data_IF_788748734700
#
_entry.id   IF_788748734700
#
_cell.length_a   1.000
_cell.length_b   1.000
_cell.length_c   1.000
_cell.angle_alpha   90.00
_cell.angle_beta   90.00
_cell.angle_gamma   90.00
#
_symmetry.space_group_name_H-M   'P 1'
#
loop_
_entity.id
_entity.type
_entity.pdbx_description
1 polymer ?
#
# COMPACT_ATOMS: atom_id res chain seq x y z
N UNK A 1 -26.75 16.79 11.87
CA UNK A 1 -26.54 16.09 12.56
C UNK A 1 -26.02 14.90 11.85
N UNK A 2 -25.75 14.26 10.83
CA UNK A 2 -25.45 13.54 9.65
C UNK A 2 -24.01 13.91 9.43
N UNK A 3 -23.61 15.01 9.21
CA UNK A 3 -21.98 15.60 8.93
C UNK A 3 -21.29 15.16 9.80
N UNK A 4 -21.63 15.46 11.58
CA UNK A 4 -20.75 15.27 12.74
C UNK A 4 -20.78 13.60 12.88
N UNK A 5 -21.76 12.41 12.55
CA UNK A 5 -21.46 11.08 12.70
C UNK A 5 -20.34 10.28 11.95
N UNK A 6 -20.34 11.43 10.15
CA UNK A 6 -19.60 10.54 8.98
C UNK A 6 -17.96 10.98 9.66
N UNK A 7 -17.70 12.23 10.05
CA UNK A 7 -16.45 12.70 10.35
C UNK A 7 -15.64 11.93 11.56
N UNK A 8 -16.78 11.41 12.48
CA UNK A 8 -16.31 10.83 13.54
C UNK A 8 -15.99 9.29 12.98
N UNK A 9 -16.75 8.49 12.27
CA UNK A 9 -16.61 7.48 12.02
C UNK A 9 -15.13 7.54 10.92
N UNK A 10 -14.63 8.61 10.65
CA UNK A 10 -13.50 9.13 9.32
C UNK A 10 -12.34 8.93 10.25
N UNK A 11 -12.57 10.25 11.20
CA UNK A 11 -11.57 9.80 12.23
C UNK A 11 -10.90 9.03 13.02
N UNK A 12 -12.12 8.04 13.41
CA UNK A 12 -11.85 6.29 14.12
C UNK A 12 -11.32 5.54 12.70
N UNK A 13 -11.77 5.64 11.46
CA UNK A 13 -10.95 4.68 10.66
C UNK A 13 -9.53 4.84 10.65
N UNK A 14 -9.16 6.19 9.99
CA UNK A 14 -7.61 6.69 10.43
C UNK A 14 -6.98 6.04 11.37
N UNK A 15 -7.53 6.50 12.31
CA UNK A 15 -6.72 6.22 13.59
C UNK A 15 -6.58 4.60 13.88
N UNK A 16 -7.13 3.69 13.35
CA UNK A 16 -6.97 2.17 13.16
C UNK A 16 -5.90 1.71 12.27
N UNK A 17 -5.84 2.10 11.24
CA UNK A 17 -5.09 2.61 10.39
C UNK A 17 -3.56 2.92 10.43
N UNK A 18 -3.46 3.82 11.01
CA UNK A 18 -1.66 4.57 11.84
C UNK A 18 -1.32 3.77 13.35
N UNK A 19 -2.45 2.82 13.90
CA UNK A 19 -2.48 2.38 15.03
C UNK A 19 -1.79 0.85 14.25
N UNK A 20 -2.22 0.42 13.26
CA UNK A 20 -2.03 -0.80 12.78
C UNK A 20 -0.52 -0.69 11.68
N UNK A 21 -0.17 -0.17 11.04
CA UNK A 21 1.03 0.79 10.73
C UNK A 21 1.97 0.84 12.19
N UNK A 22 1.73 1.59 13.22
CA UNK A 22 2.58 1.58 13.72
C UNK A 22 2.88 0.46 14.81
N UNK A 23 2.16 -0.70 15.12
CA UNK A 23 2.46 -1.91 15.27
C UNK A 23 3.02 -2.59 14.66
N UNK A 24 3.03 -2.53 13.44
CA UNK A 24 4.35 -3.29 12.67
C UNK A 24 5.39 -2.50 12.73
N UNK A 25 5.41 -1.65 12.73
CA UNK A 25 6.78 -0.92 13.16
C UNK A 25 7.40 -1.35 14.07
N UNK A 26 6.57 -0.96 15.27
CA UNK A 26 6.91 -1.93 16.67
C UNK A 26 7.44 -2.73 16.94
N UNK A 27 6.56 -3.89 16.24
CA UNK A 27 7.12 -5.56 16.12
C UNK A 27 8.20 -5.53 15.77
N UNK A 28 8.95 -4.88 14.40
CA UNK A 28 9.82 -5.03 13.85
C UNK A 28 11.06 -4.65 14.96
N UNK A 29 10.84 -3.15 15.00
CA UNK A 29 11.46 -2.62 16.46
C UNK A 29 12.19 -3.60 17.73
N UNK A 30 10.91 -4.23 18.12
CA UNK A 30 11.28 -5.00 19.49
C UNK A 30 11.73 -6.36 18.63
N UNK A 31 11.91 -6.83 18.10
CA UNK A 31 12.85 -7.70 17.07
C UNK A 31 14.26 -7.74 17.25
N UNK A 32 14.84 -6.78 16.52
CA UNK A 32 16.12 -5.97 16.60
C UNK A 32 16.55 -5.68 18.09
N UNK A 33 15.60 -4.64 18.95
CA UNK A 33 16.19 -4.49 20.40
C UNK A 33 16.57 -5.53 21.13
N UNK A 34 15.60 -7.20 20.86
CA UNK A 34 15.64 -8.14 21.17
C UNK A 34 17.07 -9.07 20.89
N UNK A 35 17.69 -8.48 20.10
CA UNK A 35 18.40 -9.12 18.81
C UNK A 35 18.29 -10.07 17.98
N UNK A 36 17.01 -10.04 17.62
CA UNK A 36 16.86 -11.23 16.57
C UNK A 36 16.47 -10.35 15.02
N UNK A 37 16.69 -11.14 14.12
CA UNK A 37 16.90 -10.69 12.89
C UNK A 37 15.25 -10.23 12.70
N UNK A 38 15.01 -9.03 12.05
CA UNK A 38 13.61 -8.77 12.36
C UNK A 38 12.76 -9.91 10.90
N UNK A 39 11.14 -10.15 11.18
CA UNK A 39 10.74 -10.80 10.17
C UNK A 39 9.32 -10.38 10.12
N UNK A 40 8.91 -10.10 9.48
CA UNK A 40 7.16 -10.33 8.45
C UNK A 40 6.68 -11.14 7.97
N UNK A 41 5.60 -12.34 8.95
CA UNK A 41 5.30 -13.35 8.44
C UNK A 41 3.75 -13.05 7.38
N UNK A 42 3.08 -13.81 6.24
CA UNK A 42 2.09 -12.82 6.04
C UNK A 42 1.25 -13.63 4.96
N UNK A 43 -0.29 -14.17 5.04
CA UNK A 43 -0.67 -14.82 3.60
C UNK A 43 0.05 -15.02 2.47
N UNK A 44 0.63 -16.55 2.46
CA UNK A 44 0.89 -16.16 0.46
C UNK A 44 0.00 -16.32 -0.03
N UNK A 45 0.27 -15.10 -1.35
CA UNK A 45 -0.63 -14.93 -2.33
C UNK A 45 -0.34 -15.70 -3.86
N UNK A 46 0.06 -16.67 -3.27
CA UNK A 46 0.40 -17.82 -4.36
C UNK A 46 -1.06 -18.64 -5.20
N UNK A 47 -1.12 -19.22 -6.04
CA UNK A 47 -2.03 -19.61 -6.81
C UNK A 47 -2.24 -20.51 -6.17
N UNK A 48 -1.11 -21.33 -5.39
CA UNK A 48 -1.77 -23.08 -4.71
C UNK A 48 -2.11 -22.60 -3.63
N UNK A 49 -1.98 -21.28 -2.92
CA UNK A 49 -2.58 -21.00 -1.92
C UNK A 49 -4.30 -20.33 -2.04
N UNK A 50 -4.80 -20.61 -3.11
CA UNK A 50 -5.89 -19.94 -3.57
C UNK A 50 -7.00 -21.19 -3.33
N UNK A 51 -8.06 -21.39 -2.31
CA UNK A 51 -9.33 -22.04 -2.16
C UNK A 51 -10.30 -21.71 -2.82
N UNK A 52 -11.56 -22.16 -3.35
CA UNK A 52 -12.81 -22.28 -3.39
C UNK A 52 -13.53 -22.49 -2.42
N UNK A 53 -14.21 -21.46 -1.09
CA UNK A 53 -15.22 -21.69 -0.37
C UNK A 53 -16.47 -21.79 -1.23
N UNK A 54 -17.16 -23.22 -1.35
CA UNK A 54 -18.39 -23.39 -1.73
C UNK A 54 -19.52 -22.67 -1.01
N UNK A 55 -19.69 -22.29 0.25
CA UNK A 55 -20.32 -21.76 1.33
C UNK A 55 -20.36 -20.29 0.40
N UNK A 56 -19.47 -19.66 0.56
CA UNK A 56 -19.01 -17.97 0.62
C UNK A 56 -19.70 -18.61 -1.10
N UNK A 57 -19.26 -18.71 -1.83
CA UNK A 57 -19.22 -18.47 -3.42
C UNK A 57 -18.01 -18.16 -3.96
N UNK A 58 -17.27 -18.16 -3.14
CA UNK A 58 -15.90 -17.11 -3.34
C UNK A 58 -14.43 -17.61 -3.29
N UNK A 59 -13.25 -17.31 -4.14
CA UNK A 59 -11.48 -17.96 -3.65
C UNK A 59 -11.42 -16.90 -2.23
N UNK A 60 -10.82 -17.45 -1.53
CA UNK A 60 -10.47 -17.34 0.25
C UNK A 60 -8.91 -17.35 -0.11
N UNK A 61 -7.48 -17.05 0.61
CA UNK A 61 -6.25 -17.64 0.67
C UNK A 61 -6.61 -18.35 1.98
N UNK A 62 -5.66 -19.38 1.12
CA UNK A 62 -5.76 -20.85 2.23
C UNK A 62 -4.72 -20.41 3.44
N UNK A 63 -3.82 -21.54 4.06
CA UNK A 63 -3.34 -21.22 5.55
C UNK A 63 -2.58 -20.93 5.15
N UNK A 64 -1.49 -21.62 4.08
CA UNK A 64 -0.05 -21.00 3.62
C UNK A 64 0.11 -20.06 3.86
N UNK A 65 1.70 -19.85 4.45
CA UNK A 65 2.29 -18.05 4.47
C UNK A 65 3.72 -18.01 4.40
N UNK A 66 4.45 -16.58 3.97
CA UNK A 66 5.39 -16.85 3.38
C UNK A 66 5.74 -15.40 4.62
N UNK A 67 7.21 -15.59 5.31
CA UNK A 67 7.64 -14.61 5.77
C UNK A 67 8.91 -13.79 4.98
N UNK A 68 8.61 -12.70 5.47
CA UNK A 68 9.83 -11.53 4.77
C UNK A 68 10.62 -11.54 5.89
N UNK A 69 12.38 -11.58 5.71
CA UNK A 69 12.92 -11.32 7.17
C UNK A 69 14.21 -10.76 6.46
N UNK A 70 15.39 -10.22 7.62
CA UNK A 70 16.57 -9.25 7.40
C UNK A 70 17.58 -11.09 7.52
N UNK A 71 17.24 -11.55 8.01
CA UNK A 71 17.99 -12.64 8.02
C UNK A 71 19.14 -13.32 6.75
N UNK A 72 17.86 -13.30 5.91
CA UNK A 72 18.06 -13.94 4.62
C UNK A 72 18.40 -12.51 3.11
N UNK A 73 19.09 -12.71 2.84
CA UNK A 73 20.19 -12.12 1.91
C UNK A 73 18.71 -11.58 1.05
N UNK A 74 18.31 -12.64 0.27
CA UNK A 74 17.10 -12.78 -0.49
C UNK A 74 16.54 -12.00 -0.37
N UNK A 75 15.59 -11.64 1.03
CA UNK A 75 14.40 -11.07 1.19
C UNK A 75 14.69 -10.36 2.44
N UNK A 76 15.96 -9.47 2.68
CA UNK A 76 16.22 -8.13 2.80
C UNK A 76 15.81 -6.70 2.19
N UNK A 77 15.96 -7.06 0.77
CA UNK A 77 15.15 -6.02 0.01
C UNK A 77 14.00 -5.99 0.10
N UNK A 78 13.24 -6.81 -0.22
CA UNK A 78 11.63 -7.00 -0.24
C UNK A 78 11.13 -6.68 1.47
N UNK A 79 11.72 -7.04 2.33
CA UNK A 79 11.71 -6.33 3.48
C UNK A 79 11.58 -4.92 3.83
N UNK A 80 13.05 -4.50 3.25
CA UNK A 80 13.06 -3.01 3.54
C UNK A 80 12.24 -2.62 2.90
N UNK A 81 11.95 -2.85 1.72
CA UNK A 81 10.93 -2.20 1.05
C UNK A 81 9.30 -2.29 1.44
N UNK A 82 8.98 -2.88 2.18
CA UNK A 82 8.23 -3.02 2.95
C UNK A 82 7.78 -2.16 4.25
N UNK A 83 8.83 -2.18 4.77
CA UNK A 83 9.05 -1.45 5.89
C UNK A 83 9.05 0.32 5.52
N UNK A 84 9.77 0.26 4.09
CA UNK A 84 9.43 1.65 3.90
C UNK A 84 7.96 1.90 3.67
N UNK A 85 7.51 1.07 2.62
CA UNK A 85 5.89 1.18 2.26
C UNK A 85 5.25 1.54 3.66
N UNK A 86 5.26 0.97 4.68
CA UNK A 86 4.37 1.44 5.85
C UNK A 86 4.52 2.52 6.62
N UNK A 87 6.10 3.21 6.19
CA UNK A 87 6.56 4.54 7.03
C UNK A 87 5.78 5.47 5.92
N UNK A 88 6.03 4.92 4.55
CA UNK A 88 5.50 6.11 3.63
C UNK A 88 3.92 6.45 3.85
N UNK A 89 3.31 5.06 4.05
CA UNK A 89 1.75 5.20 3.89
C UNK A 89 1.29 5.85 5.17
N UNK A 90 1.72 5.73 6.49
CA UNK A 90 1.76 6.01 7.76
C UNK A 90 2.09 7.81 7.55
N UNK A 91 3.13 8.06 7.21
CA UNK A 91 3.29 9.86 6.68
C UNK A 91 1.80 10.16 5.61
N UNK A 92 1.56 9.74 4.45
CA UNK A 92 0.51 10.30 3.62
C UNK A 92 -0.57 10.21 4.71
N UNK A 93 -1.21 8.72 5.57
CA UNK A 93 -1.72 8.89 6.30
C UNK A 93 -2.84 9.95 7.28
N UNK A 94 -1.20 10.47 7.43
CA UNK A 94 -0.88 11.57 8.79
C UNK A 94 -1.03 12.89 8.33
N UNK A 95 -0.70 12.94 7.54
CA UNK A 95 -0.74 14.41 6.60
C UNK A 95 -1.97 14.62 5.90
N UNK A 96 -2.88 13.71 5.59
CA UNK A 96 -3.84 13.45 4.71
C UNK A 96 -3.51 13.84 3.61
N UNK A 97 -2.13 13.42 3.13
CA UNK A 97 -1.75 13.45 1.96
C UNK A 97 -2.26 11.80 0.76
N UNK A 98 -2.49 12.27 -0.64
CA UNK A 98 -2.77 11.19 -1.44
C UNK A 98 -1.64 10.34 -2.50
N UNK A 99 -1.33 9.82 -2.79
CA UNK A 99 -0.35 9.61 -3.40
C UNK A 99 -1.19 8.53 -5.02
N UNK A 100 -0.48 8.04 -5.81
CA UNK A 100 -0.98 7.22 -6.85
C UNK A 100 0.06 6.08 -7.09
N UNK A 101 -0.10 4.96 -7.44
CA UNK A 101 0.76 3.64 -7.71
C UNK A 101 2.14 4.04 -7.88
N UNK A 102 2.08 4.94 -9.11
CA UNK A 102 3.61 5.15 -9.67
C UNK A 102 4.34 5.85 -8.85
N UNK A 103 3.60 7.64 -8.33
CA UNK A 103 4.20 8.30 -7.37
C UNK A 103 4.91 7.27 -6.12
N UNK A 104 4.36 6.34 -5.54
CA UNK A 104 4.93 5.29 -4.68
C UNK A 104 5.93 4.69 -5.53
N UNK A 105 6.40 4.37 -6.73
CA UNK A 105 7.33 3.92 -7.58
C UNK A 105 8.59 4.85 -6.94
N UNK A 106 8.15 6.24 -7.54
CA UNK A 106 9.03 7.58 -7.97
C UNK A 106 9.50 8.27 -6.53
N UNK A 107 8.62 8.39 -5.64
CA UNK A 107 9.17 8.71 -4.31
C UNK A 107 9.60 7.55 -3.88
N UNK A 108 9.84 5.97 -4.05
CA UNK A 108 11.01 5.41 -3.21
C UNK A 108 12.27 5.88 -3.97
N UNK A 109 12.70 6.54 -4.88
CA UNK A 109 14.20 6.95 -5.23
C UNK A 109 14.39 8.38 -4.54
N UNK A 110 13.42 8.57 -3.80
CA UNK A 110 14.54 9.73 -2.97
C UNK A 110 14.93 9.45 -1.55
N UNK A 111 14.30 8.32 -1.44
CA UNK A 111 14.91 7.16 -0.48
C UNK A 111 16.11 6.42 -0.30
N UNK A 112 16.73 6.62 -1.83
CA UNK A 112 17.82 5.22 -2.20
C UNK A 112 16.56 4.01 -2.24
N UNK A 113 15.87 4.21 -2.26
CA UNK A 113 14.70 2.56 -2.60
C UNK A 113 14.60 2.43 -3.81
N UNK A 114 15.49 1.52 -4.46
CA UNK A 114 15.56 1.27 -5.62
C UNK A 114 14.40 -0.33 -6.21
N UNK A 115 13.00 -0.12 -6.88
CA UNK A 115 12.46 -1.10 -6.93
C UNK A 115 12.99 -1.41 -8.69
N UNK A 116 13.27 -2.96 -9.17
CA UNK A 116 12.95 -2.86 -10.32
C UNK A 116 12.31 -2.79 -11.30
N UNK A 117 11.42 -2.21 -11.21
CA UNK A 117 10.28 -2.01 -12.26
C UNK A 117 9.11 -1.66 -10.95
N UNK A 118 7.82 -0.51 -12.35
CA UNK A 118 6.81 -0.52 -10.68
C UNK A 118 5.83 -1.98 -10.23
N UNK A 119 5.85 -2.99 -11.05
CA UNK A 119 5.39 -3.97 -10.81
C UNK A 119 5.84 -4.42 -9.62
N UNK A 120 6.77 -4.57 -8.53
CA UNK A 120 7.88 -4.67 -7.84
C UNK A 120 7.28 -3.67 -6.62
N UNK A 121 6.73 -2.39 -7.16
CA UNK A 121 6.48 -1.55 -6.09
C UNK A 121 4.91 -1.86 -5.43
N UNK A 122 4.01 -2.15 -6.75
CA UNK A 122 2.93 -2.41 -6.53
C UNK A 122 2.47 -3.49 -5.72
N UNK A 123 3.78 -4.76 -5.58
CA UNK A 123 3.65 -6.07 -4.99
C UNK A 123 3.70 -5.47 -3.32
N UNK A 124 4.62 -4.83 -3.48
CA UNK A 124 5.22 -4.33 -1.60
C UNK A 124 3.90 -4.26 -1.07
N UNK A 125 3.28 -2.84 -2.19
CA UNK A 125 2.40 -2.34 -1.59
C UNK A 125 0.76 -3.26 -1.01
N UNK A 126 1.02 -4.60 -1.99
CA UNK A 126 -0.15 -5.18 -1.60
C UNK A 126 0.65 -6.36 -0.58
N UNK A 127 1.54 -6.49 -0.12
CA UNK A 127 2.23 -7.20 1.00
C UNK A 127 1.87 -6.27 1.84
N UNK A 128 2.23 -4.82 1.97
CA UNK A 128 1.79 -4.14 3.50
C UNK A 128 0.14 -4.45 3.37
N UNK A 129 -0.86 -4.10 2.19
CA UNK A 129 -2.32 -4.65 2.63
C UNK A 129 -2.76 -6.43 3.26
N UNK A 130 -1.66 -7.11 2.93
CA UNK A 130 -1.97 -8.46 3.51
C UNK A 130 -1.41 -8.50 4.64
N UNK A 131 -0.24 -7.52 5.22
CA UNK A 131 -0.19 -7.78 6.13
C UNK A 131 -0.62 -7.10 7.16
N UNK A 132 -1.18 -6.15 7.02
CA UNK A 132 -2.15 -4.67 7.74
C UNK A 132 -3.63 -5.09 7.66
N UNK A 133 -4.17 -6.18 6.99
CA UNK A 133 -5.58 -6.14 6.57
C UNK A 133 -6.19 -5.08 6.04
N UNK A 134 -5.43 -3.48 5.93
CA UNK A 134 -6.22 -2.70 5.03
C UNK A 134 -6.01 -2.44 3.43
N UNK A 135 -6.50 -1.77 2.98
CA UNK A 135 -6.17 -1.68 1.62
C UNK A 135 -5.55 -0.17 1.07
N UNK A 136 -4.87 -0.37 0.41
CA UNK A 136 -4.41 0.65 -0.50
C UNK A 136 -4.98 2.08 -0.49
N UNK A 137 -6.55 2.15 -0.54
CA UNK A 137 -7.44 2.92 -0.28
C UNK A 137 -7.30 3.75 1.00
N UNK A 138 -6.78 3.00 2.03
CA UNK A 138 -7.32 3.13 3.49
C UNK A 138 -5.77 4.20 4.02
N UNK A 139 -4.91 3.42 3.35
CA UNK A 139 -3.32 4.42 3.03
C UNK A 139 -3.26 5.62 2.10
N UNK A 140 -4.35 5.78 1.59
CA UNK A 140 -4.49 7.22 0.57
C UNK A 140 -3.87 6.84 -0.71
N UNK A 141 -3.39 5.56 -1.23
CA UNK A 141 -3.01 5.11 -2.44
C UNK A 141 -4.04 4.83 -3.43
N UNK A 142 -3.56 5.42 -4.42
CA UNK A 142 -4.85 5.15 -5.31
C UNK A 142 -3.95 4.66 -6.69
N UNK A 143 -5.06 3.90 -7.25
CA UNK A 143 -4.69 3.34 -8.72
C UNK A 143 -4.60 4.63 -9.82
N UNK A 144 -3.78 4.79 -10.50
CA UNK A 144 -3.85 5.57 -11.24
C UNK A 144 -5.14 5.77 -12.55
N UNK A 145 -5.97 6.28 -12.39
CA UNK A 145 -7.18 7.17 -13.31
C UNK A 145 -6.34 7.06 -14.86
N UNK A 146 -6.62 6.40 -15.52
CA UNK A 146 -6.77 5.96 -16.87
C UNK A 146 -8.02 6.22 -17.67
N UNK A 147 -8.33 7.67 -18.42
CA UNK A 147 -9.67 7.63 -18.81
C UNK A 147 -9.03 7.81 -20.66
N UNK A 148 -9.98 7.17 -21.46
CA UNK A 148 -10.09 7.33 -22.57
C UNK A 148 -11.32 7.65 -23.18
N UNK A 149 -11.12 9.04 -24.01
CA UNK A 149 -12.36 10.07 -24.52
C UNK A 149 -12.50 9.44 -26.29
N UNK A 150 -13.62 9.16 -26.66
CA UNK A 150 -13.59 8.61 -27.91
C UNK A 150 -14.82 9.97 -28.58
N UNK A 151 -14.69 10.45 -29.64
CA UNK A 151 -15.43 10.93 -30.52
C UNK A 151 -15.14 12.05 -30.79
N UNK A 152 -16.05 13.45 -31.34
CA UNK A 152 -15.46 14.39 -31.82
C UNK A 152 -15.74 15.74 -30.80
N UNK A 153 -15.05 15.57 -29.73
CA UNK A 153 -15.25 16.86 -28.77
C UNK A 153 -13.91 18.00 -28.68
N UNK A 154 -14.29 18.62 -28.06
CA UNK A 154 -13.45 19.96 -28.17
C UNK A 154 -13.20 19.85 -26.93
N UNK A 155 -11.86 20.22 -26.84
CA UNK A 155 -11.30 20.63 -24.87
C UNK A 155 -10.98 21.97 -24.85
N UNK A 156 -11.38 22.51 -24.20
CA UNK A 156 -11.23 23.90 -23.64
C UNK A 156 -10.42 24.14 -22.79
N UNK A 157 -9.46 24.40 -22.52
CA UNK A 157 -8.47 24.69 -21.43
C UNK A 157 -8.58 25.81 -20.40
N UNK A 158 -9.50 25.52 -18.83
CA UNK A 158 -9.55 26.55 -18.46
C UNK A 158 -8.58 27.18 -17.19
N UNK A 159 -7.46 26.25 -17.68
CA UNK A 159 -6.34 27.10 -16.66
C UNK A 159 -5.56 28.09 -17.33
N UNK A 160 -5.49 29.03 -17.26
CA UNK A 160 -5.00 30.75 -17.86
C UNK A 160 -3.26 30.03 -18.55
N UNK A 161 -2.83 30.37 -19.44
CA UNK A 161 -0.96 30.21 -19.88
C UNK A 161 -1.10 28.33 -20.61
N UNK A 162 -2.38 27.76 -20.59
CA UNK A 162 -2.19 26.54 -21.12
C UNK A 162 -3.19 26.34 -22.18
N UNK A 163 -2.19 26.72 -23.36
CA UNK A 163 -2.48 26.56 -24.76
C UNK A 163 -1.95 25.66 -25.80
N UNK A 164 -3.19 24.16 -25.37
CA UNK A 164 -2.92 23.06 -26.11
C UNK A 164 -2.39 23.53 -27.62
N UNK A 165 -1.77 23.06 -28.43
CA UNK A 165 -1.91 22.99 -30.05
C UNK A 165 -2.09 21.51 -30.44
N UNK A 166 -3.93 21.79 -30.85
CA UNK A 166 -4.62 20.78 -31.49
C UNK A 166 -3.59 20.22 -32.49
#
# INVERSE_FOLDING_TARGET
MAEKKDNSKIGKKKNEIINGLRSLGTSIYNQMDGGVFPSVTMPSRSTENIDYDPKLRQYILGEKSVSRSARNIRHVKPFTHLAWAALFSNELTTHRKTSTLRDVYYSAQAYEMTFKDQQESNNIITDLETVTGFSREDFNIFPEERSAIFGDLTIEYTVPGYEGNS
#
